data_IF_212566281835
#
_entry.id   IF_212566281835
#
_cell.length_a   1.000
_cell.length_b   1.000
_cell.length_c   1.000
_cell.angle_alpha   90.00
_cell.angle_beta   90.00
_cell.angle_gamma   90.00
#
_symmetry.space_group_name_H-M   'P 1'
#
loop_
_entity.id
_entity.type
_entity.pdbx_description
1 polymer ?
#
# COMPACT_ATOMS: atom_id res chain seq x y z
N UNK A 1 -37.06 0.55 -3.98
CA UNK A 1 -36.33 1.21 -4.93
C UNK A 1 -35.25 0.84 -5.39
N UNK A 2 -35.16 0.24 -6.45
CA UNK A 2 -33.98 -0.01 -7.52
C UNK A 2 -33.05 0.96 -7.88
N UNK A 3 -32.60 0.84 -6.77
CA UNK A 3 -31.01 2.08 -7.42
C UNK A 3 -31.15 2.11 -8.86
N UNK A 4 -31.20 3.26 -9.61
CA UNK A 4 -30.49 3.26 -11.08
C UNK A 4 -29.48 2.67 -11.34
N UNK A 5 -28.89 1.08 -11.28
CA UNK A 5 -27.41 1.31 -11.69
C UNK A 5 -27.98 0.86 -13.14
N UNK A 6 -26.23 1.41 -13.28
CA UNK A 6 -25.84 1.01 -15.15
C UNK A 6 -25.64 -0.43 -15.10
N UNK A 7 -25.60 -0.87 -16.00
CA UNK A 7 -24.57 -2.46 -16.90
C UNK A 7 -23.34 -2.67 -16.28
N UNK A 8 -22.96 -1.63 -15.93
CA UNK A 8 -21.93 -2.60 -14.53
C UNK A 8 -21.89 -2.33 -12.86
N UNK A 9 -23.21 -2.33 -12.77
CA UNK A 9 -23.74 -1.84 -11.39
C UNK A 9 -23.55 -0.61 -10.61
N UNK A 10 -23.13 0.39 -11.46
CA UNK A 10 -22.59 1.78 -11.13
C UNK A 10 -24.04 2.35 -10.71
N UNK A 11 -23.48 3.20 -9.73
CA UNK A 11 -25.19 4.38 -8.83
C UNK A 11 -24.70 5.44 -8.97
N UNK A 12 -25.47 6.62 -8.52
CA UNK A 12 -25.39 7.94 -8.25
C UNK A 12 -24.28 8.14 -7.27
N UNK A 13 -24.26 6.79 -6.23
CA UNK A 13 -23.11 7.53 -4.92
C UNK A 13 -21.71 7.20 -5.67
N UNK A 14 -21.57 5.89 -6.53
CA UNK A 14 -20.35 5.63 -7.16
C UNK A 14 -19.76 6.89 -8.24
N UNK A 15 -20.77 7.15 -9.11
CA UNK A 15 -20.46 8.53 -9.64
C UNK A 15 -19.98 10.08 -9.33
N UNK A 16 -20.80 10.37 -7.95
CA UNK A 16 -20.57 11.32 -7.34
C UNK A 16 -19.30 11.17 -6.75
N UNK A 17 -18.98 10.31 -6.41
CA UNK A 17 -17.33 9.39 -5.58
C UNK A 17 -16.29 9.44 -6.64
N UNK A 18 -16.29 9.12 -7.29
CA UNK A 18 -15.61 9.29 -8.75
C UNK A 18 -14.95 10.77 -9.03
N UNK A 19 -16.03 11.59 -9.38
CA UNK A 19 -16.00 12.74 -9.90
C UNK A 19 -15.87 13.96 -8.38
N UNK A 20 -15.87 13.32 -7.26
CA UNK A 20 -15.13 14.28 -6.11
C UNK A 20 -16.73 15.24 -5.29
N UNK A 21 -18.14 14.82 -5.72
CA UNK A 21 -18.80 15.76 -5.68
C UNK A 21 -19.07 15.59 -4.64
N UNK A 22 -18.28 15.97 -3.32
CA UNK A 22 -18.93 15.86 -1.92
C UNK A 22 -20.50 16.48 -1.07
N UNK A 23 -20.70 17.61 -2.03
CA UNK A 23 -22.39 17.66 -1.53
C UNK A 23 -23.53 16.74 -1.82
N UNK A 24 -23.18 15.75 -3.27
CA UNK A 24 -23.95 15.31 -3.58
C UNK A 24 -23.87 13.78 -2.74
N UNK A 25 -22.97 13.49 -2.64
CA UNK A 25 -22.28 12.62 -1.75
C UNK A 25 -23.34 12.13 -0.23
N UNK A 26 -23.19 13.58 -0.03
CA UNK A 26 -23.49 13.79 1.44
C UNK A 26 -25.28 13.47 1.43
N UNK A 27 -26.01 14.18 0.28
CA UNK A 27 -27.24 14.75 -0.21
C UNK A 27 -27.87 12.71 -0.34
N UNK A 28 -27.37 12.05 -1.33
CA UNK A 28 -27.79 10.55 -1.40
C UNK A 28 -27.56 9.82 -0.52
N UNK A 29 -26.75 10.11 0.09
CA UNK A 29 -26.78 9.37 1.94
C UNK A 29 -27.62 9.62 2.17
N UNK A 30 -28.21 10.96 2.57
CA UNK A 30 -28.96 11.36 3.38
C UNK A 30 -30.08 10.66 2.61
N UNK A 31 -30.10 10.34 2.10
CA UNK A 31 -31.54 9.92 0.71
C UNK A 31 -31.77 8.56 1.61
N UNK A 32 -31.07 8.05 1.74
CA UNK A 32 -30.95 6.08 2.07
C UNK A 32 -30.24 6.06 1.27
N UNK A 33 -28.96 6.03 0.48
CA UNK A 33 -28.56 5.32 -0.44
C UNK A 33 -27.42 4.35 0.50
N UNK A 34 -27.30 3.12 0.02
CA UNK A 34 -26.50 2.76 0.84
C UNK A 34 -24.94 2.44 0.77
N UNK A 35 -23.93 3.05 1.71
CA UNK A 35 -22.91 3.50 1.90
C UNK A 35 -22.19 2.40 1.25
N UNK A 36 -22.04 0.77 0.99
CA UNK A 36 -21.30 -0.20 1.31
C UNK A 36 -22.19 -0.76 -0.42
N UNK A 37 -23.35 -0.27 -1.06
CA UNK A 37 -23.62 -0.56 -2.74
C UNK A 37 -21.89 -0.93 -3.26
N UNK A 38 -22.15 -2.14 -3.78
CA UNK A 38 -21.09 -2.80 -4.32
C UNK A 38 -21.22 -1.96 -6.24
N UNK A 39 -20.39 -2.22 -7.06
CA UNK A 39 -20.68 -2.67 -8.30
C UNK A 39 -20.51 -4.18 -8.76
N UNK A 40 -20.53 -4.50 -9.81
CA UNK A 40 -20.57 -5.63 -10.14
C UNK A 40 -19.40 -5.87 -10.18
N UNK A 41 -18.15 -5.47 -9.98
CA UNK A 41 -16.61 -5.57 -9.64
C UNK A 41 -16.32 -5.98 -8.19
N UNK A 42 -17.34 -5.67 -7.48
CA UNK A 42 -17.46 -5.65 -5.87
C UNK A 42 -17.19 -4.18 -5.14
N UNK A 43 -16.40 -3.27 -6.61
CA UNK A 43 -16.12 -1.93 -5.85
C UNK A 43 -16.90 -1.21 -5.42
N UNK A 44 -16.71 -0.58 -4.26
CA UNK A 44 -18.28 0.23 -3.28
C UNK A 44 -17.86 2.05 -4.18
N UNK A 45 -18.52 3.18 -2.93
CA UNK A 45 -17.81 4.23 -3.22
C UNK A 45 -16.83 4.57 -2.84
N UNK A 46 -16.17 3.82 -1.56
CA UNK A 46 -15.03 4.06 -0.98
C UNK A 46 -13.76 3.77 -2.12
N UNK A 47 -13.28 2.35 -2.44
CA UNK A 47 -12.94 1.91 -3.10
C UNK A 47 -12.64 2.88 -4.51
N UNK A 48 -13.62 3.44 -5.20
CA UNK A 48 -13.50 4.22 -6.45
C UNK A 48 -13.18 5.80 -6.08
N UNK A 49 -13.72 6.21 -4.62
CA UNK A 49 -13.33 7.33 -4.35
C UNK A 49 -11.35 7.75 -4.30
N UNK A 50 -11.45 6.17 -3.42
CA UNK A 50 -9.45 6.03 -3.29
C UNK A 50 -8.95 5.88 -4.52
N UNK A 51 -8.73 5.29 -6.00
CA UNK A 51 -8.94 5.33 -7.08
C UNK A 51 -8.49 6.54 -7.88
N UNK A 52 -9.59 7.51 -7.22
CA UNK A 52 -10.01 8.81 -7.78
C UNK A 52 -9.14 9.71 -7.30
N UNK A 53 -8.42 9.31 -6.22
CA UNK A 53 -7.83 10.47 -5.31
C UNK A 53 -8.66 11.34 -4.38
N UNK A 54 -9.91 11.29 -4.39
CA UNK A 54 -11.25 12.04 -3.61
C UNK A 54 -11.00 11.77 -2.27
N UNK A 55 -10.01 12.58 -1.50
CA UNK A 55 -9.54 12.28 -0.14
C UNK A 55 -11.02 12.88 1.13
N UNK A 56 -12.04 14.14 0.42
CA UNK A 56 -13.08 14.32 0.98
C UNK A 56 -14.10 13.45 1.37
N UNK A 57 -14.43 12.94 -0.20
CA UNK A 57 -15.26 12.00 -0.32
C UNK A 57 -14.67 11.08 0.81
N UNK A 58 -13.98 10.82 0.73
CA UNK A 58 -13.36 8.96 1.40
C UNK A 58 -13.11 9.30 2.40
N UNK A 59 -13.40 10.87 3.28
CA UNK A 59 -13.66 11.00 4.70
C UNK A 59 -14.97 11.03 4.74
N UNK A 60 -15.98 11.28 4.12
CA UNK A 60 -17.46 11.68 4.09
C UNK A 60 -18.30 10.34 3.95
N UNK A 61 -17.57 8.69 3.30
CA UNK A 61 -17.88 7.85 3.36
C UNK A 61 -17.70 7.00 4.69
N UNK A 62 -16.59 7.04 4.91
CA UNK A 62 -16.11 6.87 6.24
C UNK A 62 -16.92 7.16 7.82
N UNK A 63 -17.09 8.54 7.41
CA UNK A 63 -17.86 9.15 8.78
C UNK A 63 -19.42 8.27 8.66
N UNK A 64 -19.99 8.45 7.55
CA UNK A 64 -21.64 7.60 7.22
C UNK A 64 -21.18 5.81 7.57
N UNK A 65 -19.97 5.69 8.07
CA UNK A 65 -19.51 3.92 8.27
C UNK A 65 -19.29 3.18 7.07
N UNK A 66 -18.97 3.85 5.97
CA UNK A 66 -18.24 3.20 4.97
C UNK A 66 -16.98 1.68 5.41
N UNK A 67 -17.21 0.48 5.42
CA UNK A 67 -16.12 -0.34 5.42
C UNK A 67 -15.02 -0.06 4.74
N UNK A 68 -14.09 0.53 5.50
CA UNK A 68 -12.57 1.03 5.25
C UNK A 68 -11.67 0.02 4.61
N UNK A 69 -11.76 -1.70 5.10
CA UNK A 69 -11.24 -3.18 4.71
C UNK A 69 -12.19 -3.54 3.63
N UNK A 70 -12.82 -3.10 2.91
CA UNK A 70 -13.67 -4.10 1.77
C UNK A 70 -13.11 -4.03 1.21
N UNK A 71 -13.09 -5.54 0.42
CA UNK A 71 -12.81 -6.18 -0.70
C UNK A 71 -13.44 -6.14 -1.71
N UNK A 72 -13.58 -6.06 -3.12
CA UNK A 72 -13.85 -5.97 -4.20
C UNK A 72 -13.34 -7.46 -4.57
N UNK A 73 -13.80 -7.92 -5.83
CA UNK A 73 -14.20 -8.97 -6.05
C UNK A 73 -12.66 -9.68 -6.11
N UNK A 74 -11.25 -9.00 -6.75
CA UNK A 74 -10.39 -9.52 -6.52
C UNK A 74 -9.12 -9.63 -5.52
N UNK A 75 -9.92 -9.28 -3.73
CA UNK A 75 -9.24 -8.76 -2.96
C UNK A 75 -8.74 -6.85 -2.99
N UNK A 76 -8.65 -6.27 -3.84
CA UNK A 76 -8.22 -4.67 -3.63
C UNK A 76 -9.15 -4.30 -2.99
N UNK A 77 -8.68 -3.60 -1.68
CA UNK A 77 -9.25 -2.88 -1.20
C UNK A 77 -9.23 -1.22 -1.30
N UNK A 78 -9.76 -0.03 -0.37
CA UNK A 78 -9.71 0.92 -0.89
C UNK A 78 -8.30 1.55 -0.43
N UNK A 79 -7.61 1.15 0.08
CA UNK A 79 -6.03 1.26 0.85
C UNK A 79 -5.21 1.27 -0.60
N UNK A 80 -5.30 -0.39 -0.87
CA UNK A 80 -4.53 -1.04 -2.71
C UNK A 80 -4.73 0.23 -3.55
N UNK A 81 -6.16 0.91 -4.00
CA UNK A 81 -6.25 1.40 -4.86
C UNK A 81 -5.65 2.89 -4.74
N UNK A 82 -5.89 3.07 -3.66
CA UNK A 82 -5.24 4.57 -3.46
C UNK A 82 -3.74 5.02 -3.33
N UNK A 83 -2.84 3.68 -2.75
CA UNK A 83 -1.34 3.21 -3.11
C UNK A 83 -0.60 2.59 -4.45
N UNK A 84 -2.25 2.40 -5.13
CA UNK A 84 -1.47 2.13 -7.12
C UNK A 84 -1.31 3.28 -7.49
N UNK A 85 -2.26 4.23 -7.47
CA UNK A 85 -2.56 5.37 -7.95
C UNK A 85 -1.73 6.38 -7.60
N UNK A 86 -0.90 6.44 -6.31
CA UNK A 86 -0.39 7.06 -5.62
C UNK A 86 -0.92 8.66 -5.18
N UNK A 87 -2.19 7.96 -4.74
CA UNK A 87 -2.76 8.78 -4.00
C UNK A 87 -2.53 9.53 -2.43
N UNK A 88 -1.46 9.97 -1.67
CA UNK A 88 -0.74 9.68 -0.66
C UNK A 88 -1.80 10.50 0.21
N UNK A 89 -2.20 11.41 0.22
CA UNK A 89 -3.40 12.08 1.29
C UNK A 89 -4.69 11.16 1.47
N UNK A 90 -5.21 10.45 0.14
CA UNK A 90 -6.03 9.24 1.20
C UNK A 90 -5.19 8.13 1.86
N UNK A 91 -4.00 7.83 0.99
CA UNK A 91 -3.24 6.72 1.53
C UNK A 91 -3.21 6.85 3.06
N UNK A 92 -3.00 8.34 3.87
CA UNK A 92 -2.72 8.82 4.91
C UNK A 92 -3.73 8.30 5.52
N UNK A 93 -5.03 9.29 5.05
CA UNK A 93 -5.97 9.54 5.97
C UNK A 93 -6.84 7.50 6.10
N UNK A 94 -6.76 7.12 4.69
CA UNK A 94 -7.19 5.60 5.09
C UNK A 94 -6.19 4.83 6.23
N UNK A 95 -4.66 5.07 6.79
CA UNK A 95 -3.89 4.31 7.56
C UNK A 95 -4.84 4.50 8.73
N UNK A 96 -4.69 6.20 8.71
CA UNK A 96 -4.83 6.97 10.27
C UNK A 96 -6.25 6.19 10.68
N UNK A 97 -6.85 6.17 10.10
CA UNK A 97 -8.31 5.50 10.28
C UNK A 97 -8.58 4.11 10.02
N UNK A 98 -7.29 3.11 10.36
CA UNK A 98 -7.22 1.78 10.70
C UNK A 98 -7.50 0.54 8.97
N UNK A 99 -6.73 1.51 7.97
CA UNK A 99 -6.89 1.07 6.93
C UNK A 99 -5.93 -0.44 6.85
N UNK A 100 -6.15 -1.57 6.65
CA UNK A 100 -5.37 -2.94 6.57
C UNK A 100 -4.13 -2.80 5.58
N UNK A 101 -3.19 -2.58 6.17
CA UNK A 101 -1.82 -2.58 5.39
C UNK A 101 -1.94 -4.28 4.90
N UNK A 102 -1.62 -5.10 5.42
CA UNK A 102 -1.46 -6.53 5.41
C UNK A 102 -2.76 -7.44 4.68
N UNK A 103 -3.78 -6.77 4.26
CA UNK A 103 -4.58 -7.24 3.40
C UNK A 103 -4.06 -7.25 2.15
N UNK A 104 -4.43 -8.77 1.10
CA UNK A 104 -3.95 -8.64 0.46
C UNK A 104 -4.80 -8.90 -1.09
N UNK A 105 -4.28 -9.21 -1.87
CA UNK A 105 -5.36 -9.39 -3.48
C UNK A 105 -5.07 -10.31 -3.69
N UNK A 106 -6.02 -11.33 -4.46
CA UNK A 106 -5.93 -12.50 -4.78
C UNK A 106 -4.62 -13.37 -5.52
N UNK A 107 -4.03 -12.25 -5.99
CA UNK A 107 -3.07 -12.55 -6.51
C UNK A 107 -1.20 -12.48 -5.19
N UNK A 108 -2.16 -12.25 -3.77
CA UNK A 108 -0.88 -11.84 -3.03
C UNK A 108 -0.26 -10.41 -3.06
N UNK A 109 -0.44 -9.35 -3.41
CA UNK A 109 -0.34 -8.70 -3.58
C UNK A 109 -0.94 -7.31 -2.19
N UNK A 110 -0.24 -7.04 -1.44
CA UNK A 110 -0.60 -6.13 -0.48
C UNK A 110 -0.23 -4.57 -0.63
N UNK A 111 -1.33 -3.67 -0.52
CA UNK A 111 -0.61 -1.85 -0.55
C UNK A 111 0.65 -1.53 -0.74
N UNK A 112 1.48 -2.12 0.14
CA UNK A 112 3.07 -1.62 -0.01
C UNK A 112 3.69 -2.54 -1.48
N UNK A 113 3.11 -3.66 -1.64
CA UNK A 113 3.60 -4.33 -2.93
C UNK A 113 3.65 -3.07 -3.98
N UNK A 114 2.18 -2.66 -4.37
CA UNK A 114 1.99 -2.16 -5.24
C UNK A 114 2.70 -0.82 -5.57
N UNK A 115 2.63 -0.36 -4.37
CA UNK A 115 3.39 0.91 -3.58
C UNK A 115 4.74 0.89 -4.93
N UNK A 116 5.60 -0.52 -4.09
CA UNK A 116 7.14 -0.79 -4.41
C UNK A 116 7.02 -0.58 -6.20
N UNK A 117 6.03 -1.22 -6.94
CA UNK A 117 5.94 -1.83 -7.79
C UNK A 117 5.56 -0.97 -9.28
N UNK A 118 5.08 0.19 -8.31
CA UNK A 118 4.73 1.17 -9.38
C UNK A 118 5.64 2.79 -9.17
N UNK A 119 6.74 2.25 -8.23
CA UNK A 119 7.71 3.29 -7.71
C UNK A 119 7.05 4.19 -7.29
N UNK A 120 6.04 4.77 -6.58
CA UNK A 120 5.51 5.16 -5.71
C UNK A 120 6.08 5.81 -4.57
N UNK A 121 7.37 6.23 -4.18
CA UNK A 121 8.22 6.15 -3.00
C UNK A 121 8.05 6.92 -1.88
N UNK A 122 6.92 8.12 -2.13
CA UNK A 122 6.25 8.66 -0.90
C UNK A 122 5.58 7.65 -0.03
N UNK A 123 4.40 7.28 -0.73
CA UNK A 123 3.22 6.44 -0.47
C UNK A 123 4.50 4.97 0.26
N UNK A 124 5.34 4.72 -0.26
CA UNK A 124 6.22 3.42 -0.03
C UNK A 124 7.07 3.71 1.62
N UNK A 125 7.32 4.91 1.74
CA UNK A 125 7.75 5.78 3.24
C UNK A 125 6.68 5.36 3.59
N UNK A 126 5.16 6.69 3.81
CA UNK A 126 4.48 6.63 4.63
C UNK A 126 3.66 4.84 4.74
N UNK A 127 3.59 3.79 4.15
CA UNK A 127 3.60 2.69 4.36
C UNK A 127 4.25 2.22 5.42
N UNK A 128 5.42 2.17 5.50
CA UNK A 128 6.58 1.75 6.00
C UNK A 128 6.92 2.24 7.63
N UNK A 129 6.37 3.87 7.82
CA UNK A 129 6.04 4.63 8.61
C UNK A 129 5.41 3.62 9.55
N UNK A 130 4.06 3.48 9.04
CA UNK A 130 2.76 2.54 9.43
C UNK A 130 3.15 1.57 9.77
N UNK A 131 3.98 0.42 9.15
CA UNK A 131 4.12 -0.68 9.41
C UNK A 131 4.90 -0.91 10.74
N UNK A 132 4.53 -0.54 11.63
CA UNK A 132 5.34 -0.71 13.50
C UNK A 132 5.68 -2.14 13.63
N UNK A 133 5.18 -3.12 13.19
CA UNK A 133 5.52 -4.78 13.14
C UNK A 133 6.26 -4.85 12.29
N UNK A 134 6.42 -4.64 10.98
CA UNK A 134 7.01 -5.34 10.22
C UNK A 134 6.59 -6.67 9.06
N UNK A 135 5.23 -6.48 9.71
CA UNK A 135 4.40 -7.49 9.08
C UNK A 135 4.21 -7.36 7.58
N UNK A 136 4.52 -6.47 6.96
CA UNK A 136 4.23 -6.04 5.21
C UNK A 136 5.49 -5.96 4.78
N UNK A 137 6.63 -5.75 5.63
CA UNK A 137 7.90 -5.35 4.22
C UNK A 137 8.68 -6.22 4.04
N UNK A 138 8.67 -7.18 5.17
CA UNK A 138 9.24 -9.10 4.81
C UNK A 138 8.84 -8.74 3.56
N UNK A 139 7.15 -9.55 3.21
CA UNK A 139 6.83 -10.18 1.99
C UNK A 139 7.38 -8.97 0.80
N UNK A 140 7.48 -7.91 1.11
CA UNK A 140 7.30 -6.65 0.10
C UNK A 140 9.04 -6.86 -0.37
N UNK A 141 10.12 -7.35 0.58
CA UNK A 141 11.44 -7.18 0.49
C UNK A 141 11.52 -8.84 -0.45
N UNK A 142 10.71 -9.99 -0.31
CA UNK A 142 10.97 -10.92 -0.96
C UNK A 142 10.35 -10.30 -2.53
N UNK A 143 9.68 -9.85 -2.61
CA UNK A 143 9.37 -9.47 -3.84
C UNK A 143 10.14 -8.62 -4.82
N UNK A 144 10.90 -7.76 -4.05
CA UNK A 144 11.71 -6.99 -4.91
C UNK A 144 12.92 -7.46 -5.10
N UNK A 145 12.91 -8.59 -4.08
CA UNK A 145 14.39 -9.38 -4.83
C UNK A 145 14.51 -10.31 -5.77
N UNK A 146 12.87 -10.88 -5.89
CA UNK A 146 12.24 -12.01 -7.00
C UNK A 146 12.35 -10.62 -8.22
N UNK A 147 12.01 -9.45 -8.15
CA UNK A 147 11.86 -8.41 -9.05
C UNK A 147 13.13 -7.93 -10.20
N UNK A 148 14.31 -8.37 -9.33
CA UNK A 148 15.61 -7.49 -9.55
C UNK A 148 15.26 -5.78 -8.86
N UNK A 149 14.47 -5.33 -8.32
CA UNK A 149 13.90 -4.19 -7.67
C UNK A 149 14.95 -3.20 -6.80
N UNK A 150 16.31 -3.03 -7.55
CA UNK A 150 17.04 -2.56 -6.07
C UNK A 150 16.27 -1.33 -5.25
N UNK A 151 15.58 -0.80 -6.33
CA UNK A 151 15.21 0.74 -5.75
C UNK A 151 14.41 0.52 -4.18
N UNK A 152 13.40 -0.35 -4.78
CA UNK A 152 12.65 -0.64 -3.86
C UNK A 152 13.01 -1.79 -2.49
N UNK A 153 14.49 -2.48 -2.67
CA UNK A 153 14.95 -3.45 -1.96
C UNK A 153 15.96 -2.02 -0.98
N UNK A 154 16.42 -1.07 -1.55
CA UNK A 154 16.96 0.07 -1.00
C UNK A 154 15.76 1.04 -0.04
N UNK A 155 14.74 1.32 -0.50
CA UNK A 155 14.13 1.76 0.30
C UNK A 155 13.36 0.84 1.46
N UNK A 156 13.50 -0.18 1.17
CA UNK A 156 12.80 -1.16 2.57
C UNK A 156 13.75 -1.53 3.50
N UNK A 157 15.02 -1.35 3.04
CA UNK A 157 16.34 -1.67 4.02
C UNK A 157 16.92 0.00 4.21
N UNK A 158 16.43 0.88 3.91
CA UNK A 158 17.01 2.20 4.57
C UNK A 158 15.94 2.85 5.36
N UNK A 159 14.60 2.33 5.85
CA UNK A 159 13.48 2.55 6.52
C UNK A 159 14.10 1.57 8.03
N UNK A 160 14.80 0.91 7.71
CA UNK A 160 15.44 0.13 9.14
C UNK A 160 15.49 0.85 10.24
N UNK A 161 14.73 1.69 10.91
CA UNK A 161 15.53 2.66 12.41
C UNK A 161 14.94 1.55 13.17
N UNK A 162 14.46 0.15 13.08
CA UNK A 162 13.92 -0.50 14.44
C UNK A 162 15.39 -1.26 14.74
N UNK A 163 16.09 -0.60 15.54
CA UNK A 163 17.59 -1.24 16.40
C UNK A 163 17.14 -2.15 16.97
N UNK A 164 16.07 -2.81 17.10
CA UNK A 164 15.17 -3.94 18.52
C UNK A 164 15.21 -5.07 17.32
N UNK A 165 15.24 -5.07 16.23
CA UNK A 165 15.23 -6.33 15.11
C UNK A 165 16.12 -7.02 14.66
N UNK A 166 17.36 -6.08 14.92
CA UNK A 166 18.94 -6.53 14.09
C UNK A 166 18.88 -7.88 15.46
N UNK A 167 18.78 -7.67 16.48
CA UNK A 167 19.30 -9.31 17.39
C UNK A 167 17.87 -9.69 17.75
N UNK A 168 17.09 -9.99 16.66
CA UNK A 168 15.91 -11.09 16.74
C UNK A 168 15.74 -12.09 15.33
N UNK A 169 15.97 -11.32 14.35
CA UNK A 169 15.83 -11.77 13.09
C UNK A 169 16.97 -12.72 12.35
N UNK A 170 16.77 -13.64 12.66
CA UNK A 170 17.08 -15.17 12.54
C UNK A 170 16.34 -14.90 10.65
N UNK A 171 16.37 -14.20 9.74
CA UNK A 171 15.52 -14.56 8.75
C UNK A 171 16.29 -15.69 8.06
N UNK A 172 15.73 -16.89 8.71
CA UNK A 172 15.52 -18.56 7.86
C UNK A 172 14.76 -18.46 7.14
N UNK A 173 13.89 -17.72 6.45
CA UNK A 173 13.07 -18.19 5.14
C UNK A 173 14.22 -17.99 4.21
N UNK A 174 14.45 -18.70 3.58
CA UNK A 174 14.93 -19.17 2.06
C UNK A 174 14.10 -18.99 0.62
N UNK A 175 14.50 -18.58 -0.23
CA UNK A 175 13.94 -18.42 -1.37
C UNK A 175 14.10 -19.88 -1.81
N UNK A 176 13.52 -20.29 -2.86
CA UNK A 176 13.38 -21.60 -3.71
C UNK A 176 14.87 -22.18 -4.03
N UNK A 177 15.24 -20.70 -4.23
CA UNK A 177 17.06 -20.36 -4.72
C UNK A 177 18.19 -20.92 -3.55
N UNK A 178 17.45 -21.20 -2.22
CA UNK A 178 18.46 -20.87 -1.08
C UNK A 178 18.76 -19.68 -0.48
N UNK A 179 18.69 -18.82 -1.09
CA UNK A 179 19.06 -17.21 -0.70
C UNK A 179 18.08 -16.84 0.46
N UNK A 180 18.47 -16.30 1.47
CA UNK A 180 17.45 -15.33 2.24
C UNK A 180 17.31 -14.29 1.47
N UNK A 181 16.24 -12.95 1.29
CA UNK A 181 16.39 -12.09 0.76
C UNK A 181 17.35 -11.11 0.95
N UNK A 182 18.02 -10.95 2.26
CA UNK A 182 18.69 -9.97 2.68
C UNK A 182 20.23 -10.38 1.97
N UNK A 183 20.40 -11.77 1.43
CA UNK A 183 21.60 -11.77 0.88
C UNK A 183 21.27 -11.77 -0.45
N UNK A 184 20.38 -11.91 -1.64
CA UNK A 184 19.94 -11.25 -2.48
C UNK A 184 20.04 -9.79 -2.86
N UNK A 185 19.47 -9.02 -1.43
CA UNK A 185 19.57 -7.39 -1.96
C UNK A 185 21.28 -6.90 -1.50
N UNK A 186 21.79 -7.57 -0.47
CA UNK A 186 23.45 -7.56 0.03
C UNK A 186 24.38 -7.58 -1.33
N UNK A 187 23.90 -8.58 -2.31
CA UNK A 187 24.33 -8.83 -3.47
C UNK A 187 24.10 -7.92 -4.35
N UNK A 188 23.28 -7.43 -4.40
CA UNK A 188 22.84 -6.44 -5.59
C UNK A 188 23.13 -5.02 -4.71
N UNK A 189 23.23 -4.86 -3.67
CA UNK A 189 23.51 -3.30 -3.47
C UNK A 189 25.01 -3.51 -3.27
N UNK A 190 25.89 -4.77 -2.95
CA UNK A 190 27.78 -4.55 -3.64
C UNK A 190 27.88 -4.90 -5.10
N UNK A 191 26.69 -5.25 -5.92
CA UNK A 191 27.43 -4.88 -7.68
C UNK A 191 26.64 -3.47 -7.65
N UNK A 192 25.97 -2.63 -7.14
CA UNK A 192 25.46 -1.27 -7.58
C UNK A 192 27.25 -0.46 -6.64
N UNK A 193 27.58 -0.58 -5.98
CA UNK A 193 28.89 -0.33 -5.16
C UNK A 193 29.94 -0.49 -5.89
N UNK A 194 30.21 -1.88 -6.82
CA UNK A 194 31.03 -2.21 -7.23
C UNK A 194 31.15 -1.39 -9.28
N UNK A 195 30.08 -0.61 -9.52
CA UNK A 195 30.11 0.14 -10.58
C UNK A 195 30.88 1.41 -10.44
N UNK A 196 31.90 1.53 -11.42
CA UNK A 196 33.21 2.53 -10.95
C UNK A 196 32.14 3.96 -10.76
N UNK A 197 31.15 4.49 -10.81
CA UNK A 197 30.96 5.83 -11.25
C UNK A 197 29.97 6.17 -9.96
N UNK A 198 29.75 6.29 -8.80
CA UNK A 198 28.95 6.59 -7.13
C UNK A 198 29.91 6.61 -6.38
N UNK A 199 31.05 7.68 -5.89
CA UNK A 199 31.60 7.95 -5.50
C UNK A 199 30.44 9.63 -4.42
N UNK A 200 30.41 8.39 -3.15
CA UNK A 200 30.44 9.21 -2.03
C UNK A 200 29.55 8.34 -0.67
N UNK A 201 30.32 8.16 0.64
CA UNK A 201 29.98 8.37 1.83
C UNK A 201 30.21 6.93 2.30
N UNK A 202 31.09 6.37 2.65
CA UNK A 202 31.88 5.35 3.41
C UNK A 202 31.28 5.12 4.90
N UNK A 203 30.87 3.73 5.52
CA UNK A 203 29.92 3.72 6.52
C UNK A 203 30.34 4.18 7.43
N UNK A 204 30.06 4.47 9.01
CA UNK A 204 31.14 4.91 10.01
C UNK A 204 31.64 3.79 10.77
N UNK A 205 32.96 3.47 11.42
CA UNK A 205 33.60 2.61 11.84
C UNK A 205 33.16 2.39 13.25
N UNK A 206 32.56 1.35 13.71
CA UNK A 206 33.18 0.81 14.84
C UNK A 206 33.71 -0.04 15.67
N UNK A 207 34.85 0.30 15.76
CA UNK A 207 36.37 -0.87 16.55
C UNK A 207 35.33 -1.42 17.53
N UNK A 208 35.75 -2.82 18.19
CA UNK A 208 35.07 -3.27 19.10
C UNK A 208 36.15 -2.73 20.43
N UNK A 209 35.78 -2.58 22.11
CA UNK A 209 37.56 -2.41 22.78
C UNK A 209 38.02 -4.02 23.26
N UNK A 210 39.06 -3.63 23.23
CA UNK A 210 40.22 -5.32 23.93
C UNK A 210 40.55 -4.68 25.34
#
# INVERSE_FOLDING_TARGET
MEEDEDENGLNALHLAAKEGHEDLVEELLERGSAVDSATKKGNTALHIASLAGQKEVARLLLKRGADINAQSQNGFTPLYMAAQENHLEVVRYLLENGGNQSAATEDGFTPLAIALQQCHNQVVSLLLEHDTKGKVRLPALHIAARKDDTKAAALLLQNDHNADVQSKMMVNRTTESGFTPLHIARSLWQRECLHPSCSTEGPPSTSPPG
#
